data_IF_104778787540
#
_entry.id   IF_104778787540
#
_cell.length_a   1.000
_cell.length_b   1.000
_cell.length_c   1.000
_cell.angle_alpha   90.00
_cell.angle_beta   90.00
_cell.angle_gamma   90.00
#
_symmetry.space_group_name_H-M   'P 1'
#
loop_
_entity.id
_entity.type
_entity.pdbx_description
1 polymer ?
#
# COMPACT_ATOMS: atom_id res chain seq x y z
N UNK A 1 -8.71 0.28 27.04
CA UNK A 1 -8.05 -1.24 27.24
C UNK A 1 -8.20 -2.42 26.75
N UNK A 2 -7.50 -3.23 25.90
CA UNK A 2 -7.27 -3.83 24.64
C UNK A 2 -8.32 -5.17 25.13
N UNK A 3 -8.51 -5.55 26.14
CA UNK A 3 -9.29 -6.46 26.80
C UNK A 3 -8.64 -8.09 26.53
N UNK A 4 -7.34 -7.94 26.44
CA UNK A 4 -6.14 -8.74 26.39
C UNK A 4 -5.40 -9.50 27.71
N UNK A 5 -6.08 -10.65 27.79
CA UNK A 5 -5.72 -11.66 29.14
C UNK A 5 -4.51 -11.72 29.48
N UNK A 6 -3.82 -12.52 28.58
CA UNK A 6 -2.50 -13.46 28.78
C UNK A 6 -1.92 -12.25 27.64
N UNK A 7 -0.37 -12.26 28.01
CA UNK A 7 0.98 -11.54 28.19
C UNK A 7 2.13 -12.13 27.90
N UNK A 8 2.89 -12.60 27.21
CA UNK A 8 4.11 -13.30 26.92
C UNK A 8 5.11 -12.79 26.31
N UNK A 9 6.20 -12.73 26.39
CA UNK A 9 7.36 -12.26 25.44
C UNK A 9 7.88 -13.69 25.12
N UNK A 10 7.59 -14.89 25.27
CA UNK A 10 7.85 -16.07 25.16
C UNK A 10 6.85 -16.13 23.56
N UNK A 11 7.18 -16.63 22.55
CA UNK A 11 6.86 -16.72 21.36
C UNK A 11 6.29 -18.34 21.66
N UNK A 12 7.25 -19.01 21.47
CA UNK A 12 6.95 -20.55 21.45
C UNK A 12 6.07 -20.94 22.39
N UNK A 13 5.53 -20.81 23.26
CA UNK A 13 4.66 -20.70 24.57
C UNK A 13 3.19 -20.04 24.02
N UNK A 14 3.12 -19.20 23.76
CA UNK A 14 1.82 -18.46 22.85
C UNK A 14 1.56 -19.27 21.55
N UNK A 15 2.23 -19.99 20.95
CA UNK A 15 2.44 -20.94 19.76
C UNK A 15 1.89 -22.65 20.37
N UNK A 16 1.98 -22.56 21.55
CA UNK A 16 1.88 -24.28 22.31
C UNK A 16 0.42 -24.11 22.51
N UNK A 17 -0.11 -22.89 22.94
CA UNK A 17 -1.96 -22.90 23.58
C UNK A 17 -2.54 -23.00 22.31
N UNK A 18 -3.11 -24.07 22.16
CA UNK A 18 -4.05 -25.08 21.51
C UNK A 18 -5.29 -24.03 20.91
N UNK A 19 -6.08 -22.81 21.45
CA UNK A 19 -7.27 -22.08 22.00
C UNK A 19 -6.47 -20.96 20.83
N UNK A 20 -5.48 -20.65 20.33
CA UNK A 20 -4.48 -19.54 19.67
C UNK A 20 -4.67 -20.49 18.47
N UNK A 21 -5.61 -20.08 17.15
CA UNK A 21 -5.69 -20.44 15.85
C UNK A 21 -4.70 -19.75 15.00
N UNK A 22 -5.32 -18.90 15.17
CA UNK A 22 -4.29 -17.65 14.24
C UNK A 22 -2.96 -17.35 14.94
N UNK A 23 -2.05 -16.79 14.10
CA UNK A 23 -0.77 -16.12 14.58
C UNK A 23 -1.26 -14.90 13.47
N UNK A 24 -0.73 -13.77 14.00
CA UNK A 24 -1.06 -12.11 13.51
C UNK A 24 0.49 -11.81 13.64
N UNK A 25 1.37 -11.50 12.89
CA UNK A 25 2.61 -10.79 12.46
C UNK A 25 2.33 -9.40 12.19
N UNK A 26 2.79 -8.73 12.99
CA UNK A 26 2.86 -7.04 12.97
C UNK A 26 4.09 -6.31 13.54
N UNK A 27 5.42 -7.70 13.61
CA UNK A 27 6.98 -6.97 13.78
C UNK A 27 7.33 -6.20 12.74
N UNK A 28 8.80 -6.10 13.27
CA UNK A 28 9.68 -5.46 12.11
C UNK A 28 9.80 -6.01 11.08
N UNK A 29 10.13 -6.05 10.02
CA UNK A 29 9.82 -7.02 8.59
C UNK A 29 11.08 -7.91 9.09
N UNK A 30 12.43 -7.86 9.66
CA UNK A 30 13.33 -8.45 9.73
C UNK A 30 12.89 -9.99 10.60
N UNK A 31 11.97 -9.49 11.63
CA UNK A 31 11.82 -11.05 12.70
C UNK A 31 10.66 -11.41 11.98
N UNK A 32 9.73 -11.22 11.01
CA UNK A 32 8.56 -11.92 10.32
C UNK A 32 8.99 -13.62 10.01
N UNK A 33 9.73 -13.78 9.40
CA UNK A 33 9.92 -14.94 8.35
C UNK A 33 10.03 -16.27 9.48
N UNK A 34 11.10 -15.98 10.76
CA UNK A 34 11.18 -17.03 11.61
C UNK A 34 9.97 -17.07 12.85
N UNK A 35 9.57 -16.02 12.94
CA UNK A 35 7.99 -16.21 13.53
C UNK A 35 7.21 -16.79 13.18
N UNK A 36 7.01 -16.74 11.53
CA UNK A 36 5.62 -17.04 10.75
C UNK A 36 6.26 -18.76 10.63
N UNK A 37 7.37 -19.17 10.60
CA UNK A 37 8.00 -20.33 10.18
C UNK A 37 7.46 -21.20 11.57
N UNK A 38 7.81 -20.46 12.74
CA UNK A 38 7.11 -21.28 13.93
C UNK A 38 5.72 -21.32 13.68
N UNK A 39 5.22 -20.15 13.56
CA UNK A 39 3.87 -20.74 14.00
C UNK A 39 3.33 -21.39 12.66
N UNK A 40 3.43 -21.94 11.56
CA UNK A 40 3.42 -22.42 10.56
C UNK A 40 3.53 -23.76 10.88
N UNK A 41 4.70 -24.48 11.94
CA UNK A 41 5.17 -25.37 12.11
C UNK A 41 4.10 -26.05 13.43
N UNK A 42 3.52 -24.92 14.23
CA UNK A 42 2.76 -24.82 15.53
C UNK A 42 1.29 -25.40 14.50
N UNK A 43 1.34 -25.25 13.29
CA UNK A 43 -0.64 -25.50 13.11
C UNK A 43 -0.93 -24.30 12.69
N UNK A 44 -0.69 -23.09 13.11
CA UNK A 44 -1.50 -21.82 13.47
C UNK A 44 -2.00 -21.33 11.93
N UNK A 45 -2.69 -20.59 11.45
CA UNK A 45 -3.37 -19.70 10.50
C UNK A 45 -2.49 -18.68 10.59
N UNK A 46 -2.32 -18.12 9.24
CA UNK A 46 -1.26 -17.11 8.98
C UNK A 46 -2.27 -16.02 8.52
N UNK A 47 -2.05 -14.71 9.45
CA UNK A 47 -2.00 -13.09 9.06
C UNK A 47 -1.12 -12.26 9.00
N UNK A 48 -0.59 -11.86 7.89
CA UNK A 48 0.62 -10.85 8.55
C UNK A 48 0.72 -9.07 8.03
N UNK A 49 1.08 -8.30 8.52
CA UNK A 49 1.69 -7.25 8.13
C UNK A 49 2.52 -7.72 6.47
N UNK A 50 2.83 -6.34 6.14
CA UNK A 50 3.36 -6.00 4.85
C UNK A 50 4.19 -5.46 5.35
N UNK A 51 5.83 -5.44 4.73
CA UNK A 51 6.11 -6.33 3.82
C UNK A 51 6.51 -7.67 4.29
N UNK A 52 5.61 -8.81 3.63
CA UNK A 52 5.70 -9.93 4.76
C UNK A 52 7.09 -10.70 4.89
N UNK A 53 8.19 -10.15 4.31
CA UNK A 53 9.87 -10.55 4.11
C UNK A 53 10.42 -9.83 3.72
N UNK A 54 11.52 -9.92 3.99
CA UNK A 54 12.72 -8.77 3.55
C UNK A 54 13.24 -9.11 1.74
N UNK A 55 13.38 -9.92 1.64
CA UNK A 55 13.39 -9.97 -0.14
C UNK A 55 12.32 -11.20 -0.69
N UNK A 56 12.12 -11.08 -2.04
CA UNK A 56 11.26 -11.94 -2.62
C UNK A 56 11.29 -13.53 -2.43
N UNK A 57 12.50 -14.14 -2.29
CA UNK A 57 13.28 -15.63 -2.13
C UNK A 57 12.65 -16.01 -0.82
N UNK A 58 12.48 -14.97 -0.01
CA UNK A 58 12.36 -15.24 1.68
C UNK A 58 10.43 -15.24 1.66
N UNK A 59 10.07 -14.33 1.09
CA UNK A 59 8.34 -14.47 0.82
C UNK A 59 8.22 -15.35 -0.11
N UNK A 60 8.66 -15.84 -0.96
CA UNK A 60 8.27 -16.88 -1.49
C UNK A 60 8.28 -18.72 -1.06
N UNK A 61 9.10 -18.49 -0.27
CA UNK A 61 9.55 -19.32 0.56
C UNK A 61 8.58 -19.73 1.80
N UNK A 62 7.99 -18.61 2.60
CA UNK A 62 6.88 -18.36 3.60
C UNK A 62 5.35 -18.68 3.17
N UNK A 63 4.99 -18.18 1.77
CA UNK A 63 4.04 -18.80 0.69
C UNK A 63 3.86 -20.29 0.11
N UNK A 64 5.10 -20.91 -0.25
CA UNK A 64 4.72 -22.23 -0.14
C UNK A 64 4.97 -23.32 1.13
N UNK A 65 5.71 -22.44 2.17
CA UNK A 65 5.25 -22.99 3.58
C UNK A 65 3.89 -23.09 3.79
N UNK A 66 3.52 -21.83 4.18
CA UNK A 66 1.90 -22.16 4.04
C UNK A 66 1.14 -23.19 3.47
N UNK A 67 1.31 -23.01 2.01
CA UNK A 67 0.66 -23.58 1.14
C UNK A 67 0.98 -25.19 1.34
N UNK A 68 2.12 -25.77 1.59
CA UNK A 68 2.48 -27.06 1.92
C UNK A 68 2.06 -27.71 3.11
N UNK A 69 1.72 -27.09 3.78
CA UNK A 69 1.52 -27.10 5.52
C UNK A 69 -0.27 -27.34 5.86
N UNK A 70 -1.25 -26.98 4.30
CA UNK A 70 -2.39 -26.47 4.63
C UNK A 70 -3.11 -25.85 5.37
N UNK A 71 -2.36 -24.49 5.78
CA UNK A 71 -2.80 -23.45 7.05
C UNK A 71 -3.31 -22.06 6.09
N UNK A 72 -4.28 -21.70 6.86
CA UNK A 72 -5.34 -20.77 5.88
C UNK A 72 -4.05 -19.58 6.18
N UNK A 73 -4.03 -18.89 5.27
CA UNK A 73 -2.97 -17.68 5.29
C UNK A 73 -3.60 -16.32 4.61
N UNK A 74 -2.94 -15.28 5.10
CA UNK A 74 -3.57 -13.81 4.23
C UNK A 74 -2.39 -12.69 4.84
N UNK A 75 -2.21 -11.35 3.82
CA UNK A 75 -1.91 -10.35 4.60
C UNK A 75 -2.53 -9.22 4.07
N UNK A 76 -1.82 -8.26 5.20
CA UNK A 76 -2.32 -7.32 5.21
C UNK A 76 -2.68 -6.48 3.36
N UNK A 77 -3.68 -6.19 3.27
CA UNK A 77 -3.86 -4.75 2.34
C UNK A 77 -4.89 -3.83 2.44
N UNK A 78 -4.64 -3.20 3.59
CA UNK A 78 -6.12 -2.15 3.81
C UNK A 78 -6.41 -1.43 3.26
N UNK A 79 -5.80 -0.81 2.12
CA UNK A 79 -6.10 0.35 1.74
C UNK A 79 -7.24 0.13 0.26
N UNK A 80 -7.14 -1.60 0.18
CA UNK A 80 -8.38 -1.90 -1.08
C UNK A 80 -9.61 -2.14 -0.18
N UNK A 81 -9.93 -1.37 0.95
CA UNK A 81 -11.01 -1.18 1.79
C UNK A 81 -10.97 0.17 2.05
N UNK A 82 -10.67 1.26 1.89
CA UNK A 82 -11.11 2.54 2.04
C UNK A 82 -12.11 2.89 0.86
N UNK A 83 -12.69 3.73 1.45
CA UNK A 83 -14.14 4.04 1.01
C UNK A 83 -13.77 5.19 -0.65
N UNK A 84 -13.02 5.61 -0.65
CA UNK A 84 -12.60 6.53 -1.73
C UNK A 84 -12.01 5.22 -3.05
N UNK A 85 -11.46 4.34 -2.48
CA UNK A 85 -11.03 3.25 -3.60
C UNK A 85 -11.86 2.37 -3.77
N UNK A 86 -12.67 1.73 -2.81
CA UNK A 86 -13.90 1.30 -3.40
C UNK A 86 -14.97 1.58 -4.17
N UNK A 87 -15.11 3.18 -4.26
CA UNK A 87 -15.69 4.24 -4.82
C UNK A 87 -15.27 4.08 -6.64
N UNK A 88 -13.60 4.12 -6.61
CA UNK A 88 -13.44 3.99 -7.68
C UNK A 88 -13.28 2.65 -8.14
N UNK A 89 -13.00 1.86 -7.22
CA UNK A 89 -13.07 0.15 -8.08
C UNK A 89 -14.48 0.27 -8.61
N UNK A 90 -15.70 0.16 -8.16
CA UNK A 90 -16.86 0.68 -8.21
C UNK A 90 -17.05 1.24 -9.95
N UNK A 91 -16.55 2.47 -10.14
CA UNK A 91 -16.70 3.24 -11.40
C UNK A 91 -16.14 2.42 -12.30
N UNK A 92 -14.16 1.91 -12.15
CA UNK A 92 -13.88 1.03 -13.25
C UNK A 92 -15.06 -0.10 -13.76
N UNK A 93 -15.52 -0.83 -12.64
CA UNK A 93 -16.47 -1.96 -12.94
C UNK A 93 -17.37 -1.84 -13.67
N UNK A 94 -18.22 -0.41 -14.04
CA UNK A 94 -19.00 0.27 -14.65
C UNK A 94 -18.72 0.91 -15.81
N UNK A 95 -17.46 0.77 -16.18
CA UNK A 95 -16.94 1.48 -17.11
C UNK A 95 -17.47 2.98 -17.48
N UNK A 96 -17.03 3.70 -16.34
CA UNK A 96 -17.20 5.07 -16.43
C UNK A 96 -16.21 5.87 -17.24
N UNK A 97 -14.46 5.12 -17.03
CA UNK A 97 -13.85 5.90 -17.47
C UNK A 97 -13.49 5.91 -19.30
N UNK A 98 -14.22 3.99 -19.63
CA UNK A 98 -13.79 4.06 -21.03
C UNK A 98 -12.73 3.36 -20.97
N UNK A 99 -11.65 3.95 -21.66
CA UNK A 99 -10.08 3.05 -21.94
C UNK A 99 -9.71 4.23 -20.55
N UNK A 100 -8.82 3.28 -19.85
CA UNK A 100 -8.50 4.12 -18.67
C UNK A 100 -6.46 4.50 -19.40
N UNK A 101 -6.55 5.89 -19.32
CA UNK A 101 -5.51 6.23 -20.12
C UNK A 101 -4.31 6.57 -18.90
N UNK A 102 -4.02 6.75 -17.59
CA UNK A 102 -3.07 7.18 -16.70
C UNK A 102 -3.84 6.91 -15.38
N UNK A 103 -2.69 6.75 -14.40
CA UNK A 103 -3.19 6.89 -13.09
C UNK A 103 -2.37 7.76 -12.18
N UNK A 104 -2.35 8.47 -11.40
CA UNK A 104 -1.71 9.28 -10.52
C UNK A 104 -1.79 9.51 -9.07
N UNK A 105 -1.15 8.70 -8.43
CA UNK A 105 -0.65 8.80 -6.86
C UNK A 105 0.06 9.59 -6.58
N UNK A 106 -0.35 10.13 -5.25
CA UNK A 106 0.27 11.09 -4.16
C UNK A 106 -0.28 10.53 -2.91
N UNK A 107 1.21 10.20 -1.82
CA UNK A 107 1.12 9.95 -1.12
C UNK A 107 2.10 10.70 -0.40
N UNK A 108 1.75 10.86 0.95
CA UNK A 108 2.50 11.63 1.89
C UNK A 108 2.13 12.92 3.56
N UNK A 109 2.21 12.81 3.78
CA UNK A 109 2.41 13.73 5.31
C UNK A 109 3.38 14.55 5.84
N UNK A 110 3.46 15.73 6.20
CA UNK A 110 4.27 16.25 7.19
C UNK A 110 4.57 15.58 8.59
N UNK A 111 4.08 14.90 8.98
CA UNK A 111 3.72 13.96 10.23
C UNK A 111 5.15 12.71 10.39
N UNK A 112 5.22 12.76 9.31
CA UNK A 112 6.46 11.86 8.95
C UNK A 112 7.99 12.41 9.22
N UNK A 113 8.25 14.06 9.45
CA UNK A 113 9.55 14.52 9.00
C UNK A 113 10.46 14.24 10.19
N UNK A 114 9.92 14.18 11.47
CA UNK A 114 10.88 13.80 12.53
C UNK A 114 12.02 14.48 12.37
N UNK A 115 12.32 15.79 12.21
CA UNK A 115 13.33 16.43 12.24
C UNK A 115 13.80 17.52 13.67
N UNK A 116 12.69 17.69 14.29
CA UNK A 116 13.04 18.80 15.00
C UNK A 116 12.10 17.95 16.54
N UNK A 117 11.06 16.72 16.49
CA UNK A 117 10.00 16.53 17.41
C UNK A 117 10.15 14.67 16.60
N UNK A 118 10.19 13.40 17.78
CA UNK A 118 9.93 12.33 16.87
C UNK A 118 8.67 12.17 15.61
N UNK A 119 8.87 11.11 14.80
CA UNK A 119 8.10 11.24 13.94
C UNK A 119 6.95 10.15 14.44
N UNK A 120 5.67 10.47 13.44
CA UNK A 120 4.69 9.60 13.93
C UNK A 120 4.91 8.48 13.95
N UNK A 121 5.69 8.07 12.99
CA UNK A 121 6.67 6.45 12.54
C UNK A 121 7.81 6.39 13.15
N UNK A 122 7.56 5.20 13.81
CA UNK A 122 9.20 4.63 14.45
C UNK A 122 10.46 5.12 13.98
N UNK A 123 11.25 5.15 14.02
CA UNK A 123 12.48 5.47 13.68
C UNK A 123 13.19 4.50 12.88
N UNK A 124 13.20 2.66 13.01
CA UNK A 124 13.65 2.17 12.28
C UNK A 124 12.76 1.92 11.05
N UNK A 125 11.99 2.50 10.73
CA UNK A 125 11.42 3.08 9.58
C UNK A 125 11.97 4.22 8.52
N UNK A 126 13.22 4.53 9.05
CA UNK A 126 14.32 4.91 8.70
C UNK A 126 15.75 4.88 8.62
N UNK A 127 15.95 3.56 9.14
CA UNK A 127 17.16 2.93 9.12
C UNK A 127 17.42 1.36 7.92
N UNK A 128 17.97 2.08 7.13
CA UNK A 128 18.16 0.76 5.80
C UNK A 128 18.36 -0.66 6.61
N UNK A 129 19.14 -0.60 7.76
CA UNK A 129 19.95 -1.76 8.46
C UNK A 129 18.51 -2.70 9.10
N UNK A 130 17.53 -1.67 9.40
CA UNK A 130 16.43 -2.45 10.10
C UNK A 130 15.15 -2.74 9.11
N UNK A 131 15.64 -2.73 7.45
CA UNK A 131 14.62 -2.91 6.78
C UNK A 131 13.75 -1.54 6.74
N UNK A 132 14.13 -1.04 6.69
CA UNK A 132 13.38 0.52 6.60
C UNK A 132 13.74 1.14 5.18
N UNK A 133 12.67 2.11 4.77
CA UNK A 133 12.48 2.94 3.62
C UNK A 133 11.45 2.91 3.04
N UNK A 134 10.82 4.02 2.25
CA UNK A 134 9.89 4.41 1.95
C UNK A 134 9.37 3.63 0.81
N UNK A 135 10.24 3.24 0.02
CA UNK A 135 9.76 2.00 -1.43
C UNK A 135 9.71 1.07 -0.77
N UNK A 136 10.19 0.25 -0.14
CA UNK A 136 10.08 -0.57 0.91
C UNK A 136 8.42 -0.99 1.61
N UNK A 137 8.10 0.29 1.67
CA UNK A 137 7.08 0.41 2.84
C UNK A 137 5.76 0.54 1.64
N UNK A 138 5.75 1.60 0.50
CA UNK A 138 4.96 1.62 0.00
C UNK A 138 4.86 1.22 -1.64
N UNK A 139 5.77 0.57 -1.90
CA UNK A 139 5.54 -0.08 -3.20
C UNK A 139 5.05 -1.74 -3.15
N UNK A 140 4.89 -2.10 -1.66
CA UNK A 140 4.03 -3.12 -1.59
C UNK A 140 2.78 -2.87 -1.24
N UNK A 141 2.38 -1.09 -0.85
CA UNK A 141 0.97 -0.54 -1.35
C UNK A 141 0.60 -0.60 -2.14
N UNK A 142 1.18 -0.22 -3.34
CA UNK A 142 1.24 -0.22 -4.69
C UNK A 142 0.69 -0.95 -5.80
N UNK A 143 1.60 -2.12 -5.11
CA UNK A 143 1.51 -3.34 -6.05
C UNK A 143 0.12 -3.77 -5.68
N UNK A 144 -0.72 -3.97 -4.58
CA UNK A 144 -2.07 -4.58 -4.85
C UNK A 144 -2.87 -3.51 -5.53
N UNK A 145 -2.83 -2.29 -5.03
CA UNK A 145 -3.79 -1.45 -5.37
C UNK A 145 -3.80 -1.49 -7.06
N UNK A 146 -2.46 -1.66 -7.58
CA UNK A 146 -2.32 -1.34 -8.55
C UNK A 146 -2.58 -2.52 -9.80
N UNK A 147 -2.28 -3.99 -8.95
CA UNK A 147 -3.08 -4.71 -9.56
C UNK A 147 -4.40 -5.32 -9.46
N UNK A 148 -5.05 -4.90 -8.42
CA UNK A 148 -6.77 -5.62 -8.07
C UNK A 148 -7.41 -4.17 -8.81
N UNK A 149 -7.09 -2.81 -8.80
CA UNK A 149 -7.98 -1.81 -9.79
C UNK A 149 -7.62 -1.46 -11.09
N UNK A 150 -6.42 -1.46 -11.47
CA UNK A 150 -6.17 -1.35 -12.89
C UNK A 150 -5.72 -1.97 -14.01
N UNK A 151 -5.10 -3.63 -13.13
CA UNK A 151 -4.33 -4.22 -13.76
C UNK A 151 -3.03 -4.53 -13.25
N UNK A 152 -1.97 -5.65 -13.72
CA UNK A 152 -0.73 -5.81 -13.42
C UNK A 152 0.21 -5.07 -13.68
N UNK A 153 1.04 -4.87 -12.83
CA UNK A 153 2.37 -4.21 -12.93
C UNK A 153 3.20 -5.24 -13.72
N UNK A 154 4.11 -4.69 -15.00
CA UNK A 154 5.23 -5.29 -15.74
C UNK A 154 6.34 -4.93 -15.96
N UNK A 155 6.28 -3.38 -15.91
CA UNK A 155 7.66 -2.91 -15.31
C UNK A 155 7.68 -1.59 -14.52
N UNK A 156 8.88 -1.15 -13.96
CA UNK A 156 8.89 -0.44 -12.96
C UNK A 156 10.30 0.57 -13.07
N UNK A 157 10.27 2.25 -13.00
CA UNK A 157 11.23 3.12 -12.78
C UNK A 157 10.99 3.80 -11.82
N UNK A 158 11.98 3.63 -10.61
CA UNK A 158 12.27 4.08 -9.40
C UNK A 158 12.78 5.00 -9.33
N UNK A 159 12.59 6.20 -8.60
CA UNK A 159 13.87 6.69 -8.00
C UNK A 159 13.78 6.84 -6.27
N UNK A 160 14.53 6.91 -5.57
CA UNK A 160 14.47 7.02 -4.14
C UNK A 160 15.83 8.33 -3.80
N UNK A 161 14.78 8.71 -2.29
CA UNK A 161 15.58 9.81 -1.86
C UNK A 161 15.36 10.08 -0.69
N UNK A 162 16.68 10.09 0.04
CA UNK A 162 16.99 10.69 1.86
C UNK A 162 16.67 12.18 1.67
N UNK A 163 15.62 12.67 2.15
CA UNK A 163 15.53 14.09 2.14
C UNK A 163 16.12 14.40 3.34
N UNK A 164 15.71 14.49 4.15
CA UNK A 164 16.06 14.66 5.58
C UNK A 164 17.23 13.63 6.48
N UNK A 165 18.20 13.95 6.38
CA UNK A 165 19.38 13.21 6.42
C UNK A 165 19.50 13.19 7.92
N UNK A 166 19.18 13.34 9.09
CA UNK A 166 19.20 13.41 10.57
C UNK A 166 17.71 13.55 11.10
N UNK A 167 17.13 12.74 11.99
CA UNK A 167 16.08 12.80 12.53
C UNK A 167 16.31 12.70 14.43
N UNK A 168 15.18 12.87 15.12
CA UNK A 168 15.21 12.28 16.14
C UNK A 168 14.38 11.21 16.99
N UNK A 169 14.55 10.21 17.15
CA UNK A 169 14.21 8.87 17.94
C UNK A 169 13.40 9.13 18.83
N UNK A 170 12.49 8.19 19.56
CA UNK A 170 11.39 8.21 20.41
C UNK A 170 11.80 8.85 21.64
N UNK A 171 13.58 8.45 21.72
CA UNK A 171 13.26 9.12 22.91
C UNK A 171 13.96 10.35 22.81
N UNK A 172 13.99 11.03 22.11
CA UNK A 172 14.57 12.53 21.51
C UNK A 172 15.87 12.77 21.28
N UNK A 173 16.60 11.48 21.01
CA UNK A 173 17.96 11.50 20.58
C UNK A 173 17.94 11.63 19.08
N UNK A 174 19.01 12.49 18.25
CA UNK A 174 19.01 12.39 17.32
C UNK A 174 20.29 11.09 16.47
N UNK A 175 19.37 10.77 15.16
CA UNK A 175 19.85 9.66 14.82
C UNK A 175 20.11 10.10 13.19
N UNK A 176 21.42 9.57 12.38
CA UNK A 176 21.30 9.67 10.89
C UNK A 176 20.63 8.55 10.01
N UNK A 177 19.69 9.41 9.38
CA UNK A 177 18.78 8.31 8.69
C UNK A 177 19.74 7.33 7.56
N UNK A 178 19.33 6.27 6.87
CA UNK A 178 20.26 5.83 5.95
C UNK A 178 19.29 5.16 4.76
N UNK A 179 17.96 4.92 5.32
CA UNK A 179 16.50 4.76 4.14
C UNK A 179 15.98 5.92 3.70
N UNK A 180 15.80 5.45 2.76
CA UNK A 180 15.12 6.73 1.92
C UNK A 180 13.62 6.94 2.65
N UNK A 181 13.54 8.40 2.52
CA UNK A 181 12.04 8.88 3.01
C UNK A 181 11.31 9.57 1.77
N UNK A 182 11.75 9.82 0.57
CA UNK A 182 10.87 9.76 -0.79
C UNK A 182 11.19 8.70 -2.00
N UNK A 183 10.04 8.47 -2.85
CA UNK A 183 10.13 7.17 -3.65
C UNK A 183 8.96 7.86 -4.64
N UNK A 184 9.77 8.03 -5.81
CA UNK A 184 8.93 8.68 -7.12
C UNK A 184 9.07 7.74 -8.66
N UNK A 185 8.32 7.14 -8.53
CA UNK A 185 7.91 5.85 -9.28
C UNK A 185 7.07 5.99 -10.58
N UNK A 186 7.16 5.21 -11.56
CA UNK A 186 6.35 4.89 -12.91
C UNK A 186 6.08 3.12 -13.39
N UNK A 187 4.87 2.96 -13.45
CA UNK A 187 5.02 1.93 -13.58
C UNK A 187 3.79 1.63 -15.45
N UNK A 188 4.57 0.64 -15.56
CA UNK A 188 3.32 0.20 -16.76
C UNK A 188 2.79 -1.22 -16.87
N UNK A 189 1.23 -1.14 -17.04
CA UNK A 189 0.53 -1.91 -16.51
C UNK A 189 -0.25 -2.59 -17.64
N UNK A 190 -0.67 -3.52 -17.45
CA UNK A 190 -1.58 -4.02 -18.28
C UNK A 190 -2.64 -2.98 -19.36
N UNK A 191 -2.91 -3.46 -20.61
CA UNK A 191 -3.33 -2.17 -21.42
C UNK A 191 -2.90 -1.42 -21.75
N UNK A 192 -1.46 -1.18 -21.48
CA UNK A 192 -0.78 0.23 -21.83
C UNK A 192 -1.14 1.35 -21.37
N UNK A 193 -1.70 0.86 -19.67
CA UNK A 193 -2.27 1.84 -18.86
C UNK A 193 -0.81 2.62 -17.80
N UNK A 194 -0.10 3.83 -17.75
CA UNK A 194 0.82 4.03 -17.03
C UNK A 194 0.45 4.88 -15.99
N UNK A 195 0.56 4.27 -14.53
CA UNK A 195 0.87 4.59 -13.36
C UNK A 195 2.20 5.68 -12.91
N UNK A 196 1.96 6.77 -12.52
CA UNK A 196 2.61 7.30 -11.64
C UNK A 196 2.60 7.64 -9.92
N UNK A 197 3.56 7.45 -9.38
CA UNK A 197 3.53 7.59 -7.76
C UNK A 197 4.32 8.14 -7.08
N UNK A 198 4.26 9.14 -6.46
CA UNK A 198 4.81 10.11 -5.62
C UNK A 198 4.94 9.89 -4.06
N UNK A 199 5.57 9.21 -3.52
CA UNK A 199 5.39 8.73 -2.45
C UNK A 199 6.83 9.66 -0.87
N UNK A 200 5.98 10.19 0.05
CA UNK A 200 6.91 11.10 0.96
C UNK A 200 6.50 11.29 2.01
N UNK A 201 7.83 11.46 2.93
CA UNK A 201 7.54 11.63 4.81
C UNK A 201 8.09 12.80 4.94
N UNK A 202 8.15 13.50 3.61
CA UNK A 202 8.89 14.44 3.56
C UNK A 202 8.38 16.03 3.47
N UNK A 203 7.10 16.05 3.20
CA UNK A 203 6.47 16.83 2.12
C UNK A 203 4.87 17.33 2.92
N UNK A 204 4.75 18.93 2.72
CA UNK A 204 3.79 19.69 3.09
C UNK A 204 2.99 19.57 2.14
N UNK A 205 1.66 19.09 2.47
CA UNK A 205 0.40 19.01 1.06
C UNK A 205 -0.26 20.17 1.16
N UNK A 206 -1.04 21.04 0.20
CA UNK A 206 -2.11 21.58 0.52
C UNK A 206 -3.42 20.59 -0.80
N UNK A 207 -3.37 19.69 0.29
CA UNK A 207 -4.57 18.86 -0.25
C UNK A 207 -5.16 18.19 1.27
N UNK A 208 -6.56 17.35 1.28
CA UNK A 208 -7.64 16.97 2.35
C UNK A 208 -6.93 15.84 2.77
N UNK A 209 -5.99 14.96 1.96
CA UNK A 209 -6.48 13.92 2.52
C UNK A 209 -4.72 13.45 2.73
N UNK A 210 -3.92 12.24 3.08
CA UNK A 210 -3.02 11.58 2.62
C UNK A 210 -2.57 11.03 1.26
N UNK A 211 -3.75 10.29 0.93
CA UNK A 211 -3.58 9.66 -0.21
C UNK A 211 -4.67 10.13 -1.05
N UNK A 212 -4.05 10.66 -2.35
CA UNK A 212 -4.90 11.16 -3.71
C UNK A 212 -4.48 9.85 -5.07
N UNK A 213 -5.72 9.66 -5.53
CA UNK A 213 -5.39 8.81 -6.40
C UNK A 213 -6.38 9.75 -7.49
N UNK A 214 -5.52 10.22 -8.84
CA UNK A 214 -6.52 10.48 -10.32
C UNK A 214 -5.99 9.29 -11.30
N UNK A 215 -7.28 9.45 -11.96
CA UNK A 215 -7.38 8.61 -12.94
C UNK A 215 -8.26 8.85 -13.73
N UNK A 216 -7.59 9.26 -15.00
CA UNK A 216 -7.78 9.37 -16.51
C UNK A 216 -8.19 9.02 -17.64
N UNK A 217 -9.53 8.87 -17.93
CA UNK A 217 -9.89 8.03 -18.66
C UNK A 217 -10.61 8.77 -20.55
N UNK A 218 -10.82 7.77 -21.16
CA UNK A 218 -11.58 8.55 -22.61
C UNK A 218 -12.75 8.76 -22.15
N UNK A 219 -13.32 8.80 -21.52
CA UNK A 219 -14.90 8.63 -20.92
C UNK A 219 -15.36 9.98 -19.77
N UNK A 220 -14.15 10.02 -18.57
CA UNK A 220 -14.14 10.42 -17.31
C UNK A 220 -13.31 10.36 -17.01
N UNK A 221 -12.83 11.19 -15.53
CA UNK A 221 -11.87 11.24 -14.87
C UNK A 221 -12.66 11.17 -13.50
N UNK A 222 -11.44 10.80 -12.32
CA UNK A 222 -11.95 10.73 -10.80
C UNK A 222 -10.67 10.74 -10.58
N UNK A 223 -10.85 11.62 -9.08
CA UNK A 223 -9.68 12.01 -7.78
C UNK A 223 -10.35 11.95 -6.75
N UNK A 224 -9.78 10.19 -6.46
CA UNK A 224 -9.85 9.50 -4.64
C UNK A 224 -9.33 9.79 -4.03
N UNK A 225 -9.51 9.80 -2.40
CA UNK A 225 -8.54 9.69 -1.68
C UNK A 225 -8.88 8.93 -0.60
N UNK A 226 -8.50 9.00 0.80
CA UNK A 226 -8.98 8.11 1.75
C UNK A 226 -10.56 7.53 1.87
N UNK A 227 -11.72 8.31 2.10
CA UNK A 227 -13.03 8.84 2.05
C UNK A 227 -13.74 8.87 0.66
N UNK A 228 -13.08 9.73 0.23
CA UNK A 228 -14.34 10.69 -0.82
C UNK A 228 -13.50 10.32 -2.87
N UNK A 229 -14.25 10.16 -3.69
CA UNK A 229 -14.27 10.52 -4.63
C UNK A 229 -15.19 11.24 -5.58
N UNK A 230 -14.38 11.84 -6.28
CA UNK A 230 -14.88 12.80 -6.95
C UNK A 230 -14.67 12.65 -9.02
N UNK A 231 -16.40 12.81 -9.45
CA UNK A 231 -15.84 12.19 -10.89
C UNK A 231 -15.92 13.71 -11.78
N UNK A 232 -15.97 13.44 -13.01
CA UNK A 232 -15.93 14.64 -14.27
C UNK A 232 -16.29 13.78 -14.99
N UNK A 233 -17.44 13.87 -16.06
CA UNK A 233 -17.44 13.08 -16.95
C UNK A 233 -16.75 13.88 -18.48
N UNK A 234 -16.94 12.98 -19.48
CA UNK A 234 -16.41 14.03 -20.97
C UNK A 234 -17.39 15.18 -21.16
N UNK A 235 -18.77 14.91 -20.86
CA UNK A 235 -19.66 15.52 -21.67
C UNK A 235 -19.79 16.85 -21.14
N UNK A 236 -19.25 16.69 -19.07
CA UNK A 236 -19.23 18.00 -18.67
C UNK A 236 -17.87 18.47 -18.74
N UNK A 237 -17.29 18.45 -19.35
CA UNK A 237 -15.71 18.89 -19.73
C UNK A 237 -15.74 19.98 -20.28
N UNK A 238 -14.97 21.59 -19.31
CA UNK A 238 -14.64 22.27 -20.19
C UNK A 238 -13.76 22.72 -21.04
N UNK A 239 -13.99 23.19 -22.36
CA UNK A 239 -12.98 23.21 -23.09
C UNK A 239 -12.41 25.43 -23.41
N UNK A 240 -11.61 25.03 -22.14
CA UNK A 240 -11.39 26.97 -22.46
C UNK A 240 -9.97 26.85 -23.76
N UNK A 241 -10.71 28.27 -24.18
CA UNK A 241 -9.19 28.36 -24.87
C UNK A 241 -8.24 28.93 -23.95
N UNK A 242 -6.74 28.87 -24.30
CA UNK A 242 -6.01 29.39 -23.11
C UNK A 242 -5.17 30.00 -23.14
N UNK A 243 -5.21 31.32 -22.89
CA UNK A 243 -4.88 32.51 -23.03
C UNK A 243 -3.77 32.86 -21.45
N UNK A 244 -2.59 33.33 -21.74
CA UNK A 244 -2.18 34.08 -21.15
C UNK A 244 -1.74 34.95 -20.30
N UNK A 245 -2.82 36.15 -21.36
CA UNK A 245 -3.01 37.38 -21.02
C UNK A 245 -4.41 37.45 -20.18
N UNK A 246 -4.89 36.91 -20.10
CA UNK A 246 -6.08 36.82 -19.19
C UNK A 246 -6.21 35.94 -17.98
N UNK A 247 -6.54 36.48 -17.01
CA UNK A 247 -7.64 35.47 -15.88
C UNK A 247 -8.52 34.23 -16.13
N UNK A 248 -7.89 33.08 -16.12
CA UNK A 248 -9.04 31.59 -16.37
C UNK A 248 -10.25 32.43 -15.76
N UNK A 249 -11.41 32.18 -16.99
CA UNK A 249 -12.65 32.62 -16.58
C UNK A 249 -13.51 31.23 -16.09
N UNK A 250 -13.01 29.94 -16.26
CA UNK A 250 -13.55 28.96 -15.50
C UNK A 250 -13.17 28.58 -14.66
N UNK A 251 -14.14 28.27 -14.19
CA UNK A 251 -14.00 27.13 -12.36
C UNK A 251 -14.00 25.74 -12.95
N UNK A 252 -12.89 24.97 -13.04
CA UNK A 252 -12.59 23.63 -13.29
C UNK A 252 -12.87 22.71 -12.63
N UNK A 253 -13.64 22.86 -11.28
CA UNK A 253 -14.02 22.26 -10.45
C UNK A 253 -15.53 22.11 -10.57
N UNK A 254 -16.48 23.42 -11.12
CA UNK A 254 -17.81 23.17 -11.74
C UNK A 254 -18.43 22.12 -11.79
N UNK A 255 -17.24 21.39 -12.74
CA UNK A 255 -18.01 20.36 -13.97
C UNK A 255 -17.68 18.47 -12.77
N UNK A 256 -17.38 18.85 -11.59
CA UNK A 256 -17.06 17.99 -11.08
C UNK A 256 -18.12 17.45 -9.84
N UNK A 257 -18.30 16.17 -10.09
CA UNK A 257 -19.09 15.61 -8.99
C UNK A 257 -18.70 14.76 -7.72
N UNK A 258 -19.62 14.51 -6.37
CA UNK A 258 -18.98 13.69 -5.70
C UNK A 258 -19.88 12.68 -5.99
N UNK A 259 -19.26 11.12 -5.76
CA UNK A 259 -19.56 10.21 -5.67
C UNK A 259 -20.28 9.87 -4.53
N UNK A 260 -21.39 9.42 -4.44
CA UNK A 260 -22.61 8.69 -3.14
C UNK A 260 -21.67 8.04 -2.35
N UNK A 261 -22.14 7.91 -1.15
CA UNK A 261 -21.83 6.59 -0.21
C UNK A 261 -23.04 5.14 -0.69
N UNK A 262 -23.02 4.94 -0.85
CA UNK A 262 -23.80 3.20 -1.05
C UNK A 262 -24.09 2.63 -0.13
N UNK A 263 -22.86 2.87 0.90
CA UNK A 263 -23.27 1.88 2.26
C UNK A 263 -23.04 2.67 3.23
N UNK A 264 -22.59 1.85 4.56
CA UNK A 264 -21.95 2.86 5.58
C UNK A 264 -20.48 1.76 5.72
N UNK A 265 -19.53 2.46 5.30
CA UNK A 265 -17.84 1.92 5.36
C UNK A 265 -17.34 1.76 7.01
N UNK A 266 -16.71 0.53 6.92
CA UNK A 266 -15.94 0.32 8.09
C UNK A 266 -15.03 0.53 8.20
N UNK A 267 -14.01 0.42 9.12
CA UNK A 267 -12.58 0.85 9.05
C UNK A 267 -11.73 -0.82 8.03
N UNK A 268 -10.84 -0.02 7.53
CA UNK A 268 -10.26 -1.19 6.49
C UNK A 268 -9.93 -2.14 7.14
N UNK A 269 -9.04 -1.83 8.11
CA UNK A 269 -8.43 -3.51 8.47
C UNK A 269 -9.22 -4.03 9.33
N UNK A 270 -10.52 -3.59 9.84
CA UNK A 270 -11.71 -4.68 10.46
C UNK A 270 -11.95 -5.34 9.50
N UNK A 271 -12.38 -4.85 8.23
CA UNK A 271 -13.36 -5.35 6.71
C UNK A 271 -12.41 -6.20 6.53
N UNK A 272 -11.32 -6.00 6.04
CA UNK A 272 -10.43 -7.47 6.00
C UNK A 272 -9.78 -8.39 6.51
N UNK A 273 -9.98 -8.29 8.21
CA UNK A 273 -10.15 -9.20 9.01
C UNK A 273 -11.17 -9.62 9.62
N UNK A 274 -12.45 -9.64 9.30
CA UNK A 274 -13.60 -9.91 9.09
C UNK A 274 -13.66 -11.25 7.79
N UNK A 275 -13.22 -10.60 6.73
CA UNK A 275 -13.43 -11.84 5.48
C UNK A 275 -11.82 -12.52 5.49
N UNK A 276 -10.90 -12.58 6.84
CA UNK A 276 -9.69 -13.56 7.14
C UNK A 276 -10.89 -14.39 7.71
N UNK A 277 -11.13 -13.90 9.12
CA UNK A 277 -11.94 -14.59 9.63
C UNK A 277 -13.11 -15.81 9.87
N UNK A 278 -13.62 -15.06 8.31
CA UNK A 278 -14.50 -15.78 7.66
C UNK A 278 -13.88 -16.60 6.83
N UNK A 279 -12.98 -16.57 5.91
CA UNK A 279 -12.50 -17.59 5.42
C UNK A 279 -12.25 -18.84 6.20
N UNK A 280 -11.44 -18.87 7.72
CA UNK A 280 -10.94 -19.60 8.50
C UNK A 280 -12.32 -20.61 8.89
N UNK A 281 -13.38 -19.77 9.01
CA UNK A 281 -14.52 -20.38 9.16
C UNK A 281 -15.57 -21.28 8.48
N UNK A 282 -15.90 -20.33 7.54
CA UNK A 282 -16.48 -21.33 5.91
C UNK A 282 -15.70 -21.59 5.12
N UNK A 283 -14.75 -21.51 5.08
CA UNK A 283 -13.88 -21.67 3.80
C UNK A 283 -14.03 -21.05 2.50
N UNK A 284 -14.85 -19.74 3.04
CA UNK A 284 -14.98 -19.32 1.65
C UNK A 284 -13.61 -18.42 1.20
N UNK A 285 -13.82 -18.29 -0.38
CA UNK A 285 -12.39 -17.42 -1.05
C UNK A 285 -11.90 -16.22 -0.31
N UNK A 286 -10.27 -16.42 -0.13
CA UNK A 286 -9.82 -14.90 0.35
C UNK A 286 -8.37 -15.17 -0.56
N UNK A 287 -8.47 -14.18 -1.70
CA UNK A 287 -7.37 -14.21 -2.56
C UNK A 287 -6.79 -12.97 -2.06
N UNK A 288 -6.37 -12.36 -1.30
CA UNK A 288 -5.13 -11.53 -0.44
C UNK A 288 -4.53 -12.56 0.65
N UNK A 289 -3.93 -13.45 0.03
CA UNK A 289 -2.80 -14.52 0.85
C UNK A 289 -1.57 -14.23 0.31
N UNK A 290 -0.44 -14.71 1.25
CA UNK A 290 1.00 -14.52 1.36
C UNK A 290 0.96 -14.34 -0.38
N UNK A 291 0.57 -15.02 -1.36
CA UNK A 291 1.27 -14.83 -2.67
C UNK A 291 1.42 -13.64 -3.10
N UNK A 292 0.05 -12.78 -2.90
CA UNK A 292 -0.15 -11.36 -3.15
C UNK A 292 1.32 -10.47 -2.05
N UNK A 293 1.14 -10.84 -1.09
CA UNK A 293 2.31 -10.36 -0.48
C UNK A 293 3.88 -10.30 -1.03
N UNK A 294 4.05 -11.64 -1.61
CA UNK A 294 5.25 -12.02 -2.82
C UNK A 294 5.12 -11.05 -3.76
N UNK A 295 4.22 -10.92 -3.73
CA UNK A 295 4.09 -9.53 -5.61
C UNK A 295 4.30 -8.16 -4.75
N UNK A 296 3.82 -7.87 -3.62
CA UNK A 296 4.12 -6.62 -2.87
C UNK A 296 5.69 -6.64 -2.36
N UNK A 297 6.52 -7.25 -2.34
CA UNK A 297 7.85 -7.41 -1.60
C UNK A 297 9.05 -7.73 -3.02
N UNK A 298 8.27 -8.12 -4.29
CA UNK A 298 8.54 -8.65 -5.77
C UNK A 298 8.88 -6.61 -6.30
N UNK A 299 7.90 -6.38 -6.01
CA UNK A 299 8.09 -4.70 -6.37
C UNK A 299 8.84 -3.82 -6.10
N UNK A 300 8.75 -3.98 -4.52
CA UNK A 300 9.69 -2.91 -3.68
C UNK A 300 11.40 -3.67 -4.14
N UNK A 301 11.36 -4.61 -4.27
CA UNK A 301 13.09 -4.85 -4.41
C UNK A 301 13.24 -4.72 -5.98
N UNK A 302 11.96 -4.91 -6.78
CA UNK A 302 12.45 -4.34 -7.85
C UNK A 302 12.31 -2.39 -8.46
N UNK A 303 11.61 -2.29 -7.45
CA UNK A 303 11.99 -0.31 -7.24
C UNK A 303 13.26 0.08 -6.85
N UNK A 304 13.90 -0.93 -6.13
CA UNK A 304 15.30 -0.45 -5.13
C UNK A 304 16.11 -0.86 -6.23
N UNK A 305 15.96 -1.79 -7.06
CA UNK A 305 16.66 -2.23 -8.54
C UNK A 305 17.32 -1.40 -9.20
N UNK A 306 15.42 -0.98 -10.20
CA UNK A 306 15.51 0.82 -10.69
C UNK A 306 16.53 1.41 -9.85
N UNK A 307 16.24 2.58 -9.01
CA UNK A 307 16.67 3.47 -8.21
C UNK A 307 18.32 2.59 -8.57
N UNK A 308 18.89 1.45 -8.50
CA UNK A 308 20.00 1.47 -7.73
C UNK A 308 21.17 1.73 -9.57
N UNK A 309 20.12 0.72 -10.51
CA UNK A 309 20.65 0.67 -12.00
C UNK A 309 20.52 1.95 -12.55
N UNK A 310 19.69 2.63 -12.19
CA UNK A 310 19.33 4.13 -12.99
C UNK A 310 18.30 3.65 -14.87
N UNK A 311 17.48 3.08 -13.84
CA UNK A 311 16.91 1.86 -15.78
C UNK A 311 15.40 1.32 -15.09
N UNK A 312 14.41 1.22 -16.25
CA UNK A 312 13.38 0.56 -16.01
C UNK A 312 13.58 -0.94 -15.70
N UNK A 313 12.98 -1.61 -15.23
CA UNK A 313 13.40 -2.89 -14.77
C UNK A 313 11.79 -3.36 -14.37
N UNK A 314 11.83 -4.59 -15.58
CA UNK A 314 10.80 -5.49 -15.79
C UNK A 314 10.10 -6.43 -14.73
N UNK A 315 8.93 -6.91 -14.48
CA UNK A 315 8.35 -7.51 -13.32
C UNK A 315 7.95 -8.50 -13.92
N UNK A 316 8.97 -9.96 -13.42
CA UNK A 316 8.37 -11.38 -13.95
C UNK A 316 7.37 -11.49 -12.98
N UNK A 317 6.60 -12.33 -13.95
CA UNK A 317 5.41 -13.23 -13.41
C UNK A 317 6.05 -14.32 -11.92
N UNK A 318 5.31 -14.60 -10.82
CA UNK A 318 5.54 -15.52 -10.18
C UNK A 318 4.14 -16.47 -9.54
#
# INVERSE_FOLDING_TARGET
MSGVNKMSTNLDEALADPHNIIYFDAQTTGRRADAVRKAVKAGKHIYCEKPIAVDTNQAMDLYLLCKSSGVKNGVVQDKLWLPGIIKLKRLIQQGFFGKILSVRGEFGYWVFEGDSIPAQRPSWNYRKEDDGGIIVDMLCHWRYILDDVFGQVKAVSCLGATHIGTRVDEQGKAYKCTADDAAYATFELDGGIIAQFNSSWTVRVRRDDLLTLQVDGTKGSAVAGLRECYIQHYGNTPKPVWNPDIAQPINFFEGWAKVPDQENYDNAFKVQWELFLKHIVTGDPFPWDLHEGVKGVQLAEKGLESWSKRCWINIPEI
#
